data_IF_958834365469
#
_entry.id   IF_958834365469
#
_cell.length_a   1.000
_cell.length_b   1.000
_cell.length_c   1.000
_cell.angle_alpha   90.00
_cell.angle_beta   90.00
_cell.angle_gamma   90.00
#
_symmetry.space_group_name_H-M   'P 1'
#
loop_
_entity.id
_entity.type
_entity.pdbx_description
1 polymer ?
#
# COMPACT_ATOMS: atom_id res chain seq x y z
N UNK A 1 9.28 -10.46 10.47
CA UNK A 1 8.81 -8.96 9.62
C UNK A 1 8.96 -8.76 8.42
N UNK A 2 7.87 -8.54 8.17
CA UNK A 2 8.00 -8.33 6.62
C UNK A 2 7.41 -7.07 6.37
N UNK A 3 7.70 -6.34 5.48
CA UNK A 3 7.16 -5.32 4.95
C UNK A 3 6.47 -5.27 3.14
N UNK A 4 5.50 -5.06 2.67
CA UNK A 4 4.99 -4.90 0.93
C UNK A 4 4.93 -3.72 0.80
N UNK A 5 5.42 -2.97 -0.15
CA UNK A 5 5.12 -1.69 -0.81
C UNK A 5 4.32 -1.88 -1.55
N UNK A 6 3.16 -1.21 -2.24
CA UNK A 6 2.52 -0.93 -3.47
C UNK A 6 3.40 0.42 -3.97
N UNK A 7 4.01 0.15 -5.24
CA UNK A 7 4.16 1.47 -5.56
C UNK A 7 3.52 2.18 -6.59
N UNK A 8 3.65 3.45 -6.55
CA UNK A 8 2.30 4.37 -7.20
C UNK A 8 2.41 5.62 -6.75
N UNK A 9 1.58 6.98 -7.59
CA UNK A 9 1.16 7.86 -7.19
C UNK A 9 -0.01 8.24 -6.35
N UNK A 10 -0.09 9.28 -5.54
CA UNK A 10 -0.78 9.69 -4.64
C UNK A 10 -2.06 10.65 -5.54
N UNK A 11 -2.99 10.37 -5.25
CA UNK A 11 -4.35 11.05 -5.30
C UNK A 11 -5.47 10.36 -6.47
N UNK A 12 -6.57 10.58 -6.38
CA UNK A 12 -8.00 10.15 -7.20
C UNK A 12 -7.40 9.97 -8.87
N UNK A 13 -6.51 11.21 -9.77
CA UNK A 13 -6.36 11.29 -11.03
C UNK A 13 -6.03 10.05 -11.46
N UNK A 14 -4.75 9.57 -10.48
CA UNK A 14 -4.09 8.11 -10.52
C UNK A 14 -4.61 6.98 -10.66
N UNK A 15 -5.32 6.98 -9.60
CA UNK A 15 -6.38 5.41 -9.08
C UNK A 15 -6.29 4.71 -9.94
N UNK A 16 -7.04 4.52 -11.36
CA UNK A 16 -6.54 3.56 -12.69
C UNK A 16 -5.46 3.61 -13.29
N UNK A 17 -4.56 4.20 -12.83
CA UNK A 17 -3.09 4.14 -13.92
C UNK A 17 -2.48 3.20 -14.11
N UNK A 18 -1.68 2.32 -14.82
CA UNK A 18 -0.93 1.48 -14.69
C UNK A 18 -0.23 1.46 -14.16
N UNK A 19 0.85 2.79 -13.53
CA UNK A 19 1.47 2.97 -12.57
C UNK A 19 1.02 2.37 -11.24
N UNK A 20 -0.10 2.69 -10.90
CA UNK A 20 -0.85 2.64 -9.54
C UNK A 20 -1.22 1.22 -9.16
N UNK A 21 -0.79 0.06 -10.18
CA UNK A 21 -1.04 -1.25 -9.92
C UNK A 21 -0.23 -1.80 -8.90
N UNK A 22 1.02 -1.63 -8.50
CA UNK A 22 1.15 -1.54 -6.89
C UNK A 22 0.08 -1.03 -5.87
N UNK A 23 -0.21 0.26 -5.58
CA UNK A 23 -1.34 0.44 -5.07
C UNK A 23 -2.28 -0.78 -4.89
N UNK A 24 -2.66 -0.50 -6.22
CA UNK A 24 -4.42 -1.48 -6.10
C UNK A 24 -4.09 -3.05 -5.68
N UNK A 25 -2.70 -3.81 -5.74
CA UNK A 25 -2.30 -4.99 -5.66
C UNK A 25 -2.22 -4.95 -3.65
N UNK A 26 -1.73 -4.07 -3.19
CA UNK A 26 -2.06 -3.68 -1.50
C UNK A 26 -3.24 -3.20 -1.02
N UNK A 27 -4.27 -2.82 -1.58
CA UNK A 27 -5.59 -2.76 -1.05
C UNK A 27 -6.20 -4.15 -1.14
N UNK A 28 -6.22 -4.90 -2.31
CA UNK A 28 -6.13 -5.73 -2.45
C UNK A 28 -6.02 -6.87 -1.51
N UNK A 29 -4.72 -7.04 -1.21
CA UNK A 29 -4.13 -7.61 0.19
C UNK A 29 -4.31 -7.53 1.13
N UNK A 30 -4.89 -6.07 1.66
CA UNK A 30 -5.55 -5.76 2.69
C UNK A 30 -7.02 -5.93 3.11
N UNK A 31 -7.55 -5.96 2.00
CA UNK A 31 -8.72 -6.56 2.30
C UNK A 31 -9.38 -8.11 2.33
N UNK A 32 -8.08 -8.60 1.61
CA UNK A 32 -8.33 -10.27 1.96
C UNK A 32 -7.78 -10.67 2.80
N UNK A 33 -7.00 -10.04 3.82
CA UNK A 33 -6.28 -10.53 5.28
C UNK A 33 -7.09 -9.35 6.17
N UNK A 34 -8.13 -8.49 5.91
CA UNK A 34 -8.81 -7.91 6.85
C UNK A 34 -7.84 -7.40 7.57
N UNK A 35 -6.99 -5.85 6.92
CA UNK A 35 -5.98 -5.45 7.42
C UNK A 35 -6.51 -3.87 8.71
N UNK A 36 -5.58 -3.93 9.52
CA UNK A 36 -6.32 -2.75 10.13
C UNK A 36 -6.39 -1.56 8.76
N UNK A 37 -7.05 -0.93 9.52
CA UNK A 37 -7.50 0.50 8.28
C UNK A 37 -5.69 0.72 8.16
N UNK A 38 -6.03 1.77 7.15
CA UNK A 38 -4.15 2.30 6.25
C UNK A 38 -4.50 3.48 7.23
N UNK A 39 -3.36 4.02 8.07
CA UNK A 39 -3.20 5.55 8.94
C UNK A 39 -1.74 5.78 8.36
N UNK A 40 -1.66 7.43 8.21
CA UNK A 40 -0.48 7.94 8.05
C UNK A 40 0.23 7.85 8.67
N UNK A 41 1.65 7.09 8.16
CA UNK A 41 2.80 7.12 8.97
C UNK A 41 4.09 7.54 7.64
N UNK A 42 4.84 7.54 7.94
CA UNK A 42 6.58 7.54 6.85
C UNK A 42 6.12 8.35 5.60
N UNK A 43 5.45 9.62 5.78
CA UNK A 43 5.34 10.10 3.97
C UNK A 43 4.36 8.92 3.43
N UNK A 44 3.55 8.03 4.23
CA UNK A 44 2.89 7.15 3.18
C UNK A 44 1.73 6.51 3.59
N UNK A 45 0.65 5.87 3.94
CA UNK A 45 -0.32 5.03 4.26
C UNK A 45 -0.08 3.52 4.56
N UNK A 46 0.03 2.88 5.97
CA UNK A 46 0.54 1.87 6.61
C UNK A 46 -0.38 1.27 6.81
N UNK A 47 -0.66 0.05 6.82
CA UNK A 47 -2.14 -0.84 7.45
C UNK A 47 -1.35 -2.12 7.97
N UNK A 48 -1.20 -2.22 8.97
CA UNK A 48 -1.06 -4.16 9.00
C UNK A 48 -2.25 -4.90 9.28
N UNK A 49 -1.47 -6.15 8.58
CA UNK A 49 -2.62 -7.89 8.77
C UNK A 49 -1.38 -8.83 8.69
N UNK A 50 -2.16 -10.09 9.42
CA UNK A 50 -1.36 -11.14 9.44
C UNK A 50 -1.54 -12.24 8.00
N UNK A 51 -1.07 -12.12 8.26
CA UNK A 51 -0.25 -13.33 6.58
C UNK A 51 0.21 -14.39 7.15
N UNK A 52 -0.70 -15.95 6.92
CA UNK A 52 0.44 -16.91 7.37
C UNK A 52 0.65 -17.08 8.88
N UNK A 53 -0.10 -16.01 9.69
CA UNK A 53 0.34 -16.07 11.44
C UNK A 53 1.54 -15.43 11.46
N UNK A 54 1.70 -14.22 10.62
CA UNK A 54 3.20 -13.63 10.71
C UNK A 54 2.61 -11.99 10.52
N UNK A 55 3.02 -11.05 11.43
CA UNK A 55 2.74 -10.09 11.00
C UNK A 55 3.29 -9.19 9.96
N UNK A 56 2.83 -8.57 9.25
CA UNK A 56 2.87 -7.82 7.75
C UNK A 56 2.71 -6.57 7.70
N UNK A 57 3.53 -5.80 7.49
CA UNK A 57 2.77 -4.40 6.98
C UNK A 57 3.17 -3.80 5.37
N UNK A 58 1.97 -3.03 5.37
CA UNK A 58 1.44 -2.65 3.86
C UNK A 58 1.70 -1.34 3.72
N UNK A 59 2.15 -1.13 2.91
CA UNK A 59 3.10 0.59 2.94
C UNK A 59 2.20 1.23 0.98
N UNK A 60 1.81 1.92 1.36
CA UNK A 60 1.65 2.59 -0.39
C UNK A 60 2.19 4.14 0.07
N UNK A 61 3.20 4.68 -0.47
CA UNK A 61 4.10 5.57 -0.27
C UNK A 61 3.15 6.62 -0.57
N UNK A 62 3.05 8.01 0.08
CA UNK A 62 2.18 8.98 -0.44
C UNK A 62 3.34 10.41 -0.92
N UNK A 63 4.61 9.55 -1.60
CA UNK A 63 5.45 10.27 -2.55
C UNK A 63 5.00 10.53 -4.01
N UNK A 64 5.25 11.48 -4.26
CA UNK A 64 5.36 11.07 -6.16
C UNK A 64 6.69 10.28 -6.27
N UNK A 65 6.35 9.42 -7.67
CA UNK A 65 7.23 8.53 -8.47
C UNK A 65 8.05 9.72 -9.06
N UNK A 66 9.05 9.78 -8.66
CA UNK A 66 9.71 10.89 -9.04
C UNK A 66 11.02 10.68 -9.96
N UNK A 67 10.80 10.46 -11.23
CA UNK A 67 11.32 10.53 -12.49
C UNK A 67 11.64 8.80 -12.68
N UNK A 68 11.00 8.08 -13.17
CA UNK A 68 12.06 7.21 -13.90
C UNK A 68 13.00 7.74 -15.39
#
# INVERSE_FOLDING_TARGET
MRLVVGLGNPGARYARNRHNIGFMAIEAIARRYRAAGFRNRFKGELAEASIGGERVLLLKPQTFMNAS
#
